data_IF_271517023359
#
_entry.id   IF_271517023359
#
_cell.length_a   1.000
_cell.length_b   1.000
_cell.length_c   1.000
_cell.angle_alpha   90.00
_cell.angle_beta   90.00
_cell.angle_gamma   90.00
#
_symmetry.space_group_name_H-M   'P 1'
#
loop_
_entity.id
_entity.type
_entity.pdbx_description
1 polymer ?
#
# COMPACT_ATOMS: atom_id res chain seq x y z
N UNK A 1 7.26 6.27 -18.38
CA UNK A 1 7.54 5.23 -19.63
C UNK A 1 6.46 6.28 -20.66
N UNK A 2 5.42 6.91 -20.19
CA UNK A 2 4.29 7.74 -20.64
C UNK A 2 5.07 9.12 -20.54
N UNK A 3 5.56 10.09 -19.75
CA UNK A 3 6.15 11.12 -19.74
C UNK A 3 7.43 11.24 -21.36
N UNK A 4 8.11 9.86 -20.88
CA UNK A 4 9.38 9.79 -22.24
C UNK A 4 8.18 9.85 -23.56
N UNK A 5 7.61 8.96 -23.34
CA UNK A 5 6.32 8.77 -25.06
C UNK A 5 5.91 10.40 -25.03
N UNK A 6 5.86 11.01 -24.51
CA UNK A 6 5.01 12.39 -24.50
C UNK A 6 6.30 13.69 -25.22
N UNK A 7 7.53 13.20 -24.91
CA UNK A 7 8.90 14.22 -25.05
C UNK A 7 8.58 15.09 -23.42
N UNK A 8 8.01 14.35 -22.36
CA UNK A 8 8.09 15.37 -21.24
C UNK A 8 9.17 14.60 -20.31
N UNK A 9 9.78 15.41 -19.42
CA UNK A 9 10.47 15.12 -18.35
C UNK A 9 10.03 13.48 -17.23
N UNK A 10 11.45 12.91 -17.48
CA UNK A 10 10.57 11.21 -16.52
C UNK A 10 10.00 11.55 -15.28
N UNK A 11 9.51 10.82 -15.07
CA UNK A 11 8.90 10.73 -13.21
C UNK A 11 10.06 10.29 -12.57
N UNK A 12 11.04 10.48 -12.13
CA UNK A 12 12.01 9.54 -11.70
C UNK A 12 11.89 8.74 -9.99
N UNK A 13 10.68 9.46 -10.01
CA UNK A 13 9.87 8.69 -8.51
C UNK A 13 9.08 7.75 -8.78
N UNK A 14 8.18 7.79 -9.90
CA UNK A 14 7.08 6.83 -10.48
C UNK A 14 8.09 5.51 -11.13
N UNK A 15 8.84 5.98 -11.77
CA UNK A 15 10.10 4.89 -12.42
C UNK A 15 10.40 4.32 -11.04
N UNK A 16 11.12 4.60 -10.09
CA UNK A 16 11.29 4.15 -9.03
C UNK A 16 10.42 3.02 -8.66
N UNK A 17 9.26 3.43 -8.26
CA UNK A 17 8.10 2.63 -7.36
C UNK A 17 7.93 1.89 -8.22
N UNK A 18 7.87 1.69 -9.97
CA UNK A 18 7.06 0.48 -10.67
C UNK A 18 8.38 -0.22 -10.87
N UNK A 19 9.41 0.28 -10.76
CA UNK A 19 10.53 -0.57 -10.86
C UNK A 19 10.80 -1.62 -9.78
N UNK A 20 10.70 -1.20 -8.88
CA UNK A 20 11.16 -1.68 -7.35
C UNK A 20 9.73 -2.92 -7.03
N UNK A 21 8.66 -2.46 -7.29
CA UNK A 21 7.63 -3.36 -7.41
C UNK A 21 7.52 -4.86 -8.40
N UNK A 22 8.12 -4.24 -10.05
CA UNK A 22 8.20 -5.30 -11.14
C UNK A 22 9.23 -6.63 -10.40
N UNK A 23 10.26 -5.87 -9.70
CA UNK A 23 11.58 -6.74 -9.05
C UNK A 23 11.03 -8.19 -8.14
N UNK A 24 9.60 -7.33 -7.54
CA UNK A 24 9.35 -8.39 -6.58
C UNK A 24 8.25 -9.26 -6.97
N UNK A 25 7.54 -8.77 -8.18
CA UNK A 25 6.58 -9.29 -8.87
C UNK A 25 7.33 -10.64 -9.52
N UNK A 26 8.58 -10.38 -10.12
CA UNK A 26 8.74 -11.54 -11.08
C UNK A 26 9.04 -12.66 -10.40
N UNK A 27 8.50 -14.08 -10.99
CA UNK A 27 9.23 -14.65 -9.73
C UNK A 27 10.34 -15.90 -10.24
N UNK A 28 10.30 -15.48 -11.13
CA UNK A 28 12.02 -16.02 -12.05
C UNK A 28 13.58 -15.54 -11.19
N UNK A 29 13.16 -14.49 -10.81
CA UNK A 29 14.26 -13.59 -9.52
C UNK A 29 14.56 -14.04 -8.52
N UNK A 30 15.71 -14.37 -8.96
CA UNK A 30 16.73 -15.63 -7.67
C UNK A 30 16.62 -14.68 -6.78
N UNK A 31 15.72 -15.17 -5.42
CA UNK A 31 15.55 -15.08 -4.23
C UNK A 31 16.72 -15.44 -3.24
N UNK A 32 16.99 -16.82 -3.22
CA UNK A 32 17.95 -17.50 -2.54
C UNK A 32 18.96 -17.76 -3.68
N UNK A 33 20.05 -18.31 -2.72
CA UNK A 33 21.25 -19.01 -4.39
C UNK A 33 20.87 -20.54 -3.99
N UNK A 34 21.44 -21.26 -5.13
CA UNK A 34 21.74 -22.28 -5.21
C UNK A 34 22.80 -23.06 -4.32
N UNK A 35 22.60 -24.39 -4.19
CA UNK A 35 23.64 -25.03 -3.30
C UNK A 35 24.87 -25.41 -3.67
N UNK A 36 24.59 -25.12 -5.31
CA UNK A 36 26.55 -25.17 -5.90
C UNK A 36 26.88 -23.69 -5.73
N UNK A 37 26.24 -22.19 -5.82
CA UNK A 37 26.40 -21.06 -5.44
C UNK A 37 26.55 -20.99 -3.91
N UNK A 38 26.41 -21.46 -3.09
CA UNK A 38 26.81 -21.62 -1.84
C UNK A 38 28.16 -22.18 -1.92
N UNK A 39 27.92 -23.82 -2.27
CA UNK A 39 29.09 -24.53 -2.30
C UNK A 39 30.65 -24.00 -3.05
N UNK A 40 30.45 -22.38 -3.83
CA UNK A 40 31.27 -21.61 -4.65
C UNK A 40 31.96 -20.79 -3.40
N UNK A 41 31.16 -20.38 -2.23
CA UNK A 41 31.63 -19.31 -1.73
C UNK A 41 32.38 -20.24 -0.24
N UNK A 42 32.00 -21.55 0.00
CA UNK A 42 32.95 -22.15 0.89
C UNK A 42 34.47 -22.38 0.12
N UNK A 43 34.74 -22.33 -0.80
CA UNK A 43 36.41 -22.29 -1.81
C UNK A 43 36.85 -20.81 -1.97
N UNK A 44 36.21 -19.73 -1.10
CA UNK A 44 36.63 -18.47 -1.19
C UNK A 44 38.04 -18.48 -0.56
N UNK A 45 38.96 -17.65 -0.88
CA UNK A 45 40.47 -17.89 0.22
C UNK A 45 40.26 -17.16 1.32
N UNK A 46 39.50 -15.86 1.46
CA UNK A 46 39.08 -15.28 2.20
C UNK A 46 38.32 -15.82 3.62
N UNK A 47 37.56 -16.80 3.41
CA UNK A 47 36.57 -17.39 4.11
C UNK A 47 37.61 -18.67 4.89
N UNK A 48 38.36 -19.38 4.28
CA UNK A 48 39.13 -20.56 4.21
C UNK A 48 40.21 -20.07 4.79
N UNK A 49 40.93 -19.04 4.91
CA UNK A 49 41.47 -18.22 5.75
C UNK A 49 41.23 -18.01 7.22
N UNK A 50 39.70 -17.69 7.32
CA UNK A 50 39.07 -17.71 9.02
C UNK A 50 39.09 -18.56 9.57
N UNK A 51 38.48 -19.61 8.38
CA UNK A 51 38.67 -21.08 9.06
C UNK A 51 40.06 -21.34 9.61
N UNK A 52 40.64 -21.24 9.09
CA UNK A 52 41.93 -21.61 9.51
C UNK A 52 42.79 -21.24 10.46
N UNK A 53 42.47 -19.69 10.92
CA UNK A 53 42.75 -19.04 11.76
C UNK A 53 41.78 -19.53 13.22
N UNK A 54 40.54 -19.80 13.09
CA UNK A 54 39.79 -20.78 14.05
C UNK A 54 40.46 -21.81 14.19
N UNK A 55 40.50 -22.69 13.28
CA UNK A 55 40.96 -23.74 13.33
C UNK A 55 42.74 -23.85 14.37
N UNK A 56 43.39 -23.56 13.55
CA UNK A 56 44.81 -23.61 14.39
C UNK A 56 44.35 -22.92 15.66
N UNK A 57 43.80 -22.19 16.44
CA UNK A 57 43.50 -21.62 17.50
C UNK A 57 42.96 -22.65 18.21
N UNK A 58 41.78 -22.85 17.80
CA UNK A 58 41.32 -24.09 18.49
C UNK A 58 42.48 -25.23 18.96
N UNK A 59 42.90 -25.67 17.96
CA UNK A 59 44.28 -26.77 18.81
C UNK A 59 45.01 -26.94 19.27
N UNK A 60 45.48 -25.45 19.37
CA UNK A 60 46.36 -24.75 20.06
C UNK A 60 45.68 -24.61 21.65
N UNK A 61 44.63 -23.99 21.80
CA UNK A 61 43.84 -24.10 22.99
C UNK A 61 43.68 -25.66 23.69
N UNK A 62 43.16 -26.50 23.06
CA UNK A 62 43.33 -28.02 23.81
C UNK A 62 44.26 -27.95 23.54
N UNK A 63 45.41 -28.32 23.13
CA UNK A 63 46.72 -28.70 23.42
C UNK A 63 47.35 -28.27 24.53
N UNK A 64 47.04 -27.25 24.78
CA UNK A 64 47.58 -26.13 26.34
C UNK A 64 46.92 -26.94 27.32
N UNK A 65 46.04 -27.47 27.12
CA UNK A 65 44.86 -27.71 28.47
C UNK A 65 44.42 -26.80 29.45
N UNK A 66 44.78 -25.46 29.05
CA UNK A 66 44.38 -24.62 30.18
C UNK A 66 43.02 -23.38 29.32
N UNK A 67 41.98 -23.80 29.96
CA UNK A 67 40.76 -22.97 29.81
C UNK A 67 40.91 -21.84 30.18
N UNK A 68 41.61 -20.48 30.09
CA UNK A 68 41.73 -19.26 30.44
C UNK A 68 39.91 -18.39 29.81
N UNK A 69 39.30 -18.21 30.46
CA UNK A 69 38.24 -17.42 29.87
C UNK A 69 38.71 -15.87 28.75
N UNK A 70 40.19 -15.63 28.73
CA UNK A 70 40.28 -14.84 27.45
C UNK A 70 40.54 -15.68 26.42
N UNK A 71 41.05 -16.70 26.50
CA UNK A 71 41.65 -17.99 25.38
C UNK A 71 40.07 -18.19 24.65
N UNK A 72 38.59 -18.76 25.49
CA UNK A 72 37.48 -18.69 25.26
C UNK A 72 36.90 -18.02 24.61
N UNK A 73 36.86 -16.88 25.15
CA UNK A 73 36.31 -15.32 24.30
C UNK A 73 37.12 -15.17 23.11
N UNK A 74 38.31 -15.65 23.06
CA UNK A 74 38.68 -15.33 21.75
C UNK A 74 38.29 -16.24 20.24
N UNK A 75 38.25 -17.81 21.22
CA UNK A 75 37.51 -18.30 20.13
C UNK A 75 36.23 -18.49 19.89
N UNK A 76 35.31 -17.74 20.71
CA UNK A 76 34.39 -17.14 20.41
C UNK A 76 34.15 -16.12 19.24
N UNK A 77 35.70 -15.30 19.40
CA UNK A 77 35.23 -14.33 18.68
C UNK A 77 35.83 -15.10 16.80
N UNK A 78 36.59 -15.69 17.26
CA UNK A 78 36.90 -16.41 15.63
C UNK A 78 36.05 -16.90 15.10
N UNK A 79 34.94 -17.75 15.83
CA UNK A 79 33.71 -18.25 15.58
C UNK A 79 32.84 -17.50 14.24
N UNK A 80 32.80 -16.26 15.85
CA UNK A 80 31.83 -15.36 14.93
C UNK A 80 32.34 -14.13 13.45
N UNK A 81 33.50 -14.33 13.52
CA UNK A 81 34.16 -13.76 11.96
C UNK A 81 34.34 -15.13 11.59
N UNK A 82 34.00 -16.11 11.29
CA UNK A 82 33.70 -17.09 10.54
C UNK A 82 32.54 -17.00 9.70
N UNK A 83 31.32 -16.73 10.62
CA UNK A 83 30.27 -17.00 10.64
C UNK A 83 30.21 -15.23 9.83
N UNK A 84 30.85 -14.23 10.23
CA UNK A 84 30.10 -12.95 9.49
C UNK A 84 30.71 -12.27 8.17
N UNK A 85 32.10 -13.23 7.98
CA UNK A 85 32.57 -13.23 6.77
C UNK A 85 31.89 -14.28 5.71
N UNK A 86 31.95 -15.41 5.92
CA UNK A 86 30.62 -16.30 5.57
C UNK A 86 29.68 -15.67 5.21
N UNK A 87 28.65 -15.34 5.82
CA UNK A 87 27.56 -14.31 5.06
C UNK A 87 27.53 -12.87 4.88
N UNK A 88 28.51 -11.92 5.18
CA UNK A 88 28.91 -11.74 4.13
C UNK A 88 29.01 -11.72 2.36
N UNK A 89 30.13 -12.58 2.42
CA UNK A 89 30.26 -13.35 1.28
C UNK A 89 28.97 -13.58 0.40
N UNK A 90 28.28 -14.61 0.96
CA UNK A 90 27.11 -14.90 1.03
C UNK A 90 25.66 -13.87 -0.14
N UNK A 91 26.07 -12.79 0.86
CA UNK A 91 25.34 -11.78 0.80
C UNK A 91 25.54 -10.96 -0.79
N UNK A 92 26.91 -11.12 -0.55
CA UNK A 92 27.70 -10.09 -1.86
C UNK A 92 27.48 -10.99 -3.45
N UNK A 93 27.31 -12.30 -2.93
CA UNK A 93 27.05 -13.47 -4.03
C UNK A 93 25.59 -13.53 -4.50
N UNK A 94 24.78 -13.59 -3.22
CA UNK A 94 23.37 -13.07 -3.80
C UNK A 94 22.90 -11.64 -4.67
N UNK A 95 23.36 -10.86 -3.85
CA UNK A 95 23.94 -9.39 -4.66
C UNK A 95 24.20 -9.15 -6.23
N UNK A 96 25.44 -9.99 -6.37
CA UNK A 96 25.47 -9.84 -7.55
C UNK A 96 24.84 -10.65 -8.55
N UNK A 97 24.23 -11.95 -8.37
CA UNK A 97 23.26 -12.76 -9.19
C UNK A 97 22.12 -12.14 -9.37
N UNK A 98 21.61 -11.33 -8.64
CA UNK A 98 20.75 -10.53 -8.36
C UNK A 98 20.74 -9.42 -9.95
N UNK A 99 21.79 -8.49 -9.85
CA UNK A 99 21.87 -7.59 -10.93
C UNK A 99 22.23 -8.37 -12.17
N UNK A 100 23.06 -9.49 -12.05
CA UNK A 100 22.84 -9.88 -13.05
C UNK A 100 21.67 -10.10 -13.85
N UNK A 101 20.98 -10.69 -12.96
CA UNK A 101 19.72 -11.14 -13.65
C UNK A 101 18.56 -9.81 -13.93
N UNK A 102 18.64 -8.93 -12.91
CA UNK A 102 18.09 -7.62 -13.51
C UNK A 102 18.73 -6.96 -14.72
N UNK A 103 19.69 -7.03 -15.08
CA UNK A 103 20.42 -6.30 -16.59
C UNK A 103 19.96 -7.24 -17.82
N UNK A 104 20.49 -8.69 -17.38
CA UNK A 104 19.95 -9.17 -18.65
C UNK A 104 18.48 -9.67 -18.61
N UNK A 105 18.03 -10.37 -17.69
CA UNK A 105 16.40 -10.90 -18.10
C UNK A 105 15.54 -9.58 -18.74
N UNK A 106 15.91 -8.47 -17.95
CA UNK A 106 14.74 -7.84 -19.07
C UNK A 106 15.41 -7.31 -20.61
N UNK A 107 16.26 -7.18 -20.89
CA UNK A 107 16.36 -7.37 -22.72
C UNK A 107 15.89 -8.28 -23.01
N UNK A 108 16.45 -9.77 -23.07
CA UNK A 108 15.83 -10.75 -23.53
C UNK A 108 14.37 -11.17 -23.65
N UNK A 109 13.86 -10.64 -22.35
CA UNK A 109 12.21 -10.25 -22.18
C UNK A 109 11.62 -9.29 -22.99
N UNK A 110 12.22 -8.12 -23.48
CA UNK A 110 12.12 -7.50 -24.75
C UNK A 110 12.09 -7.99 -26.43
N UNK A 111 13.09 -8.66 -26.33
CA UNK A 111 13.57 -9.32 -27.12
C UNK A 111 12.73 -10.36 -27.79
N UNK A 112 12.21 -11.23 -26.97
CA UNK A 112 11.41 -12.49 -27.02
C UNK A 112 9.54 -11.77 -27.28
N UNK A 113 9.69 -10.55 -26.55
CA UNK A 113 8.02 -9.59 -27.20
C UNK A 113 8.14 -8.96 -28.53
N UNK A 114 9.61 -8.65 -28.79
CA UNK A 114 9.33 -8.23 -30.10
C UNK A 114 9.40 -9.03 -31.19
N UNK A 115 10.11 -9.96 -31.34
CA UNK A 115 10.33 -11.53 -31.84
C UNK A 115 8.39 -12.39 -32.21
N UNK A 116 8.35 -12.23 -30.94
CA UNK A 116 6.75 -12.77 -30.71
C UNK A 116 5.72 -11.70 -31.48
N UNK A 117 5.63 -10.35 -31.31
CA UNK A 117 4.42 -9.77 -32.18
C UNK A 117 3.66 -9.35 -31.04
N UNK A 118 3.72 -10.07 -29.57
CA UNK A 118 2.82 -9.84 -28.51
C UNK A 118 3.20 -9.82 -27.61
N UNK A 119 3.17 -8.77 -26.32
CA UNK A 119 3.09 -8.69 -24.89
C UNK A 119 3.34 -10.21 -24.17
N UNK A 120 2.13 -10.72 -24.31
CA UNK A 120 2.04 -11.91 -24.01
C UNK A 120 2.24 -13.79 -24.97
N UNK A 121 3.47 -13.27 -24.93
CA UNK A 121 4.14 -14.23 -25.83
C UNK A 121 4.29 -15.64 -25.63
N UNK A 122 4.27 -15.65 -24.28
CA UNK A 122 4.03 -17.42 -24.25
C UNK A 122 3.50 -17.86 -22.76
N UNK A 123 3.21 -19.26 -22.66
CA UNK A 123 1.85 -19.78 -21.63
C UNK A 123 2.64 -19.51 -20.77
N UNK A 124 3.81 -19.44 -20.18
CA UNK A 124 4.07 -19.00 -18.91
C UNK A 124 3.57 -17.54 -18.32
N UNK A 125 3.72 -16.85 -19.46
CA UNK A 125 3.28 -15.61 -19.17
C UNK A 125 1.54 -15.57 -19.08
N UNK A 126 0.96 -16.36 -19.95
CA UNK A 126 -0.36 -16.24 -19.79
C UNK A 126 -1.13 -16.92 -18.07
N UNK A 127 -0.26 -18.04 -18.06
CA UNK A 127 -0.44 -18.38 -16.67
C UNK A 127 0.12 -17.57 -15.61
N UNK A 128 0.62 -16.60 -15.41
CA UNK A 128 1.26 -15.68 -14.68
C UNK A 128 0.01 -14.25 -14.48
N UNK A 129 -0.90 -14.00 -15.91
CA UNK A 129 -1.30 -13.28 -15.53
C UNK A 129 -2.56 -13.91 -14.96
N UNK A 130 -3.13 -14.49 -15.32
CA UNK A 130 -4.42 -15.73 -14.96
C UNK A 130 -4.01 -16.00 -13.21
N UNK A 131 -3.24 -16.56 -13.09
CA UNK A 131 -2.45 -17.23 -11.29
C UNK A 131 -2.39 -15.88 -10.42
N UNK A 132 -1.45 -15.09 -11.05
CA UNK A 132 -1.17 -13.54 -10.31
C UNK A 132 -2.25 -12.83 -10.18
N UNK A 133 -2.60 -12.28 -10.81
CA UNK A 133 -3.44 -11.25 -11.35
C UNK A 133 -5.06 -11.60 -10.87
N UNK A 134 -5.39 -12.76 -10.86
CA UNK A 134 -6.62 -13.39 -10.98
C UNK A 134 -7.13 -13.10 -11.97
N UNK A 135 -6.57 -12.73 -13.14
CA UNK A 135 -7.24 -11.90 -14.75
C UNK A 135 -7.84 -13.78 -15.08
N UNK A 136 -9.72 -13.17 -15.39
CA UNK A 136 -10.31 -14.06 -16.29
C UNK A 136 -9.47 -14.49 -17.82
N UNK A 137 -9.98 -15.26 -18.22
CA UNK A 137 -9.16 -16.03 -19.98
C UNK A 137 -9.55 -15.26 -20.39
N UNK A 138 -10.64 -14.61 -20.42
CA UNK A 138 -11.07 -13.22 -21.80
C UNK A 138 -10.47 -12.54 -21.29
N UNK A 139 -10.15 -11.72 -20.25
CA UNK A 139 -9.49 -10.43 -19.91
C UNK A 139 -7.45 -10.70 -20.14
N UNK A 140 -7.28 -11.96 -20.01
CA UNK A 140 -5.70 -12.60 -20.71
C UNK A 140 -5.71 -12.58 -22.18
N UNK A 141 -6.75 -13.11 -22.77
CA UNK A 141 -7.22 -12.68 -24.34
C UNK A 141 -7.37 -11.48 -24.84
N UNK A 142 -7.99 -10.55 -24.53
CA UNK A 142 -8.12 -9.65 -24.51
C UNK A 142 -7.01 -8.72 -24.49
N UNK A 143 -6.07 -8.59 -23.50
CA UNK A 143 -5.09 -7.72 -23.50
C UNK A 143 -3.85 -8.89 -24.83
N UNK A 144 -3.77 -10.29 -25.20
CA UNK A 144 -2.96 -10.96 -25.48
C UNK A 144 -3.02 -10.30 -27.20
N UNK A 145 -4.27 -9.80 -27.86
CA UNK A 145 -4.66 -9.14 -28.78
C UNK A 145 -4.95 -7.80 -28.86
N UNK A 146 -4.63 -7.55 -28.25
CA UNK A 146 -4.87 -5.37 -27.86
C UNK A 146 -3.38 -5.29 -27.80
N UNK A 147 -2.24 -5.69 -26.94
CA UNK A 147 -1.08 -5.68 -26.78
C UNK A 147 -0.15 -6.69 -27.84
N UNK A 148 -0.34 -6.68 -29.32
CA UNK A 148 0.22 -6.41 -30.56
C UNK A 148 0.63 -5.83 -31.12
N UNK A 149 2.07 -5.99 -31.47
CA UNK A 149 3.02 -4.86 -32.31
C UNK A 149 2.91 -4.98 -33.77
N UNK A 150 2.54 -4.55 -34.55
CA UNK A 150 2.74 -4.33 -36.32
C UNK A 150 3.41 -4.77 -36.85
N UNK A 151 3.32 -6.40 -36.70
CA UNK A 151 4.84 -7.32 -37.19
C UNK A 151 4.68 -7.04 -39.18
N UNK A 152 3.42 -6.98 -39.38
CA UNK A 152 3.95 -6.96 -40.87
C UNK A 152 3.97 -5.82 -41.51
N UNK A 153 4.70 -5.54 -43.07
CA UNK A 153 4.29 -4.16 -43.68
C UNK A 153 3.17 -4.66 -44.65
N UNK A 154 2.38 -5.51 -44.33
CA UNK A 154 0.91 -5.62 -45.58
C UNK A 154 -0.32 -5.45 -44.82
N UNK A 155 -1.11 -4.44 -45.20
CA UNK A 155 -2.21 -4.40 -44.89
C UNK A 155 -3.48 -5.27 -44.68
N UNK A 156 -3.09 -6.33 -45.40
CA UNK A 156 -3.78 -7.52 -45.16
C UNK A 156 -4.10 -7.99 -43.59
N UNK A 157 -3.00 -8.05 -43.15
CA UNK A 157 -2.10 -8.99 -41.96
C UNK A 157 -2.59 -7.96 -41.12
N UNK A 158 -2.08 -6.30 -41.51
CA UNK A 158 -3.05 -4.92 -40.39
C UNK A 158 -3.97 -5.16 -39.98
N UNK A 159 -4.93 -5.54 -41.08
CA UNK A 159 -6.59 -5.18 -41.09
C UNK A 159 -7.06 -6.79 -40.13
N UNK A 160 -6.47 -8.36 -40.30
CA UNK A 160 -6.63 -8.88 -39.85
C UNK A 160 -6.40 -8.92 -37.98
N UNK A 161 -5.05 -8.18 -37.78
CA UNK A 161 -4.88 -8.54 -36.48
C UNK A 161 -6.00 -7.48 -35.74
N UNK A 162 -6.32 -6.12 -36.68
CA UNK A 162 -7.43 -5.14 -35.80
C UNK A 162 -9.03 -5.90 -35.86
N UNK A 163 -9.07 -6.81 -36.58
CA UNK A 163 -10.20 -7.75 -36.73
C UNK A 163 -10.33 -8.52 -35.20
N UNK A 164 -9.04 -9.19 -35.28
CA UNK A 164 -9.01 -10.17 -34.35
C UNK A 164 -9.05 -9.73 -32.42
N UNK A 165 -8.59 -8.07 -32.49
CA UNK A 165 -8.19 -7.41 -31.77
C UNK A 165 -10.19 -6.95 -31.25
N UNK A 166 -10.96 -6.32 -32.51
CA UNK A 166 -11.91 -6.36 -31.93
C UNK A 166 -13.06 -7.52 -31.49
N UNK A 167 -12.79 -8.47 -32.18
CA UNK A 167 -13.02 -10.10 -31.61
C UNK A 167 -12.89 -9.88 -30.05
N UNK A 168 -11.89 -9.82 -29.92
CA UNK A 168 -11.47 -9.92 -28.28
C UNK A 168 -12.03 -9.01 -27.08
N UNK A 169 -12.40 -7.73 -27.79
CA UNK A 169 -13.17 -6.48 -26.71
C UNK A 169 -14.44 -6.94 -27.26
N UNK A 170 -15.05 -7.78 -28.12
CA UNK A 170 -16.84 -7.96 -28.14
C UNK A 170 -16.87 -9.05 -27.30
N UNK A 171 -16.10 -10.18 -27.08
CA UNK A 171 -16.24 -11.30 -26.17
C UNK A 171 -15.96 -10.69 -24.94
N UNK A 172 -15.05 -9.82 -24.78
CA UNK A 172 -14.78 -9.14 -23.38
C UNK A 172 -15.73 -8.45 -22.58
N UNK A 173 -16.67 -7.82 -23.68
CA UNK A 173 -18.15 -7.13 -23.41
C UNK A 173 -19.08 -7.32 -22.39
N UNK A 174 -19.40 -9.02 -22.77
CA UNK A 174 -20.24 -9.99 -21.56
C UNK A 174 -19.83 -10.44 -20.33
N UNK A 175 -18.10 -9.94 -20.24
CA UNK A 175 -17.60 -10.38 -18.79
C UNK A 175 -17.96 -9.37 -18.09
N UNK A 176 -18.78 -9.74 -16.61
CA UNK A 176 -19.11 -9.18 -15.55
C UNK A 176 -17.48 -8.87 -14.80
N UNK A 177 -16.98 -8.08 -14.85
CA UNK A 177 -16.07 -7.54 -13.93
C UNK A 177 -16.17 -7.32 -12.22
N UNK A 178 -15.89 -8.17 -11.32
CA UNK A 178 -16.38 -8.14 -10.11
C UNK A 178 -16.43 -6.47 -9.44
N UNK A 179 -17.56 -6.32 -8.66
CA UNK A 179 -17.17 -5.26 -7.92
C UNK A 179 -16.58 -4.42 -7.00
N UNK A 180 -16.47 -3.55 -6.54
CA UNK A 180 -14.82 -2.51 -5.96
C UNK A 180 -14.55 -3.48 -4.64
N UNK A 181 -13.37 -4.26 -4.86
CA UNK A 181 -12.67 -4.82 -4.12
C UNK A 181 -13.28 -4.71 -2.59
N UNK A 182 -14.23 -4.78 -2.08
CA UNK A 182 -14.85 -4.74 -1.06
C UNK A 182 -13.33 -4.63 0.63
N UNK A 183 -13.51 -3.58 0.93
CA UNK A 183 -12.46 -3.28 1.91
C UNK A 183 -12.47 -4.71 2.83
N UNK A 184 -11.02 -4.96 2.99
CA UNK A 184 -10.95 -5.39 4.52
C UNK A 184 -11.99 -5.87 5.71
N UNK A 185 -12.60 -6.52 5.88
CA UNK A 185 -13.95 -6.56 6.72
C UNK A 185 -13.04 -5.93 8.32
N UNK A 186 -13.84 -5.25 9.08
CA UNK A 186 -13.28 -4.80 10.30
C UNK A 186 -13.21 -6.31 11.54
N UNK A 187 -12.18 -6.86 11.81
CA UNK A 187 -12.26 -8.03 13.12
C UNK A 187 -14.38 -8.32 13.51
N UNK A 188 -14.79 -8.97 13.03
CA UNK A 188 -15.87 -9.13 14.21
C UNK A 188 -15.46 -9.43 15.43
N UNK A 189 -15.80 -8.36 16.43
CA UNK A 189 -15.58 -8.92 18.13
C UNK A 189 -16.04 -10.36 17.93
N UNK A 190 -15.54 -10.78 19.31
CA UNK A 190 -15.78 -11.87 19.36
C UNK A 190 -16.87 -11.46 20.39
N UNK A 191 -17.52 -12.68 20.49
CA UNK A 191 -19.05 -12.21 21.23
C UNK A 191 -18.59 -12.92 23.00
N UNK A 192 -18.76 -12.55 23.74
CA UNK A 192 -17.98 -13.05 24.98
C UNK A 192 -17.45 -12.42 25.93
N UNK A 193 -18.15 -11.74 26.98
CA UNK A 193 -18.11 -11.49 28.09
C UNK A 193 -18.70 -10.00 29.03
N UNK A 194 -19.83 -10.26 29.72
CA UNK A 194 -21.03 -9.31 30.38
C UNK A 194 -19.91 -8.62 31.37
N UNK A 195 -20.35 -7.91 32.05
CA UNK A 195 -20.20 -6.91 32.87
C UNK A 195 -18.86 -6.50 33.54
N UNK A 196 -18.66 -5.45 34.00
CA UNK A 196 -19.37 -4.71 34.74
C UNK A 196 -18.94 -3.50 34.86
N UNK A 197 -19.81 -2.25 35.51
CA UNK A 197 -20.00 -1.06 36.10
C UNK A 197 -18.77 -0.46 36.64
N UNK A 198 -18.24 0.35 36.67
CA UNK A 198 -17.87 1.57 37.64
C UNK A 198 -16.92 2.55 37.42
N UNK A 199 -18.25 3.91 37.79
CA UNK A 199 -17.30 5.22 37.67
C UNK A 199 -17.10 5.47 38.60
N UNK A 200 -16.10 6.14 39.43
CA UNK A 200 -16.22 7.45 40.06
C UNK A 200 -16.53 8.42 39.92
N UNK A 201 -17.64 9.28 40.96
CA UNK A 201 -18.04 10.48 40.85
C UNK A 201 -17.29 11.30 41.83
N UNK A 202 -16.42 12.44 41.58
CA UNK A 202 -15.93 13.67 42.57
C UNK A 202 -15.20 14.55 42.04
N UNK A 203 -15.91 15.89 41.95
CA UNK A 203 -16.64 16.73 42.97
C UNK A 203 -17.36 17.70 42.27
N UNK A 204 -18.85 18.48 42.94
CA UNK A 204 -19.06 19.79 42.00
C UNK A 204 -18.62 20.53 43.05
N UNK A 205 -18.37 22.04 42.35
CA UNK A 205 -18.49 23.20 42.73
C UNK A 205 -18.99 24.17 42.08
N UNK A 206 -20.17 24.60 42.98
CA UNK A 206 -21.70 25.15 42.42
C UNK A 206 -21.19 26.94 42.29
N UNK A 207 -21.86 27.25 40.89
CA UNK A 207 -22.51 28.86 40.87
C UNK A 207 -22.96 28.76 39.72
N UNK A 208 -24.46 28.68 40.21
CA UNK A 208 -25.57 28.94 39.09
C UNK A 208 -25.29 30.75 39.23
N UNK A 209 -25.42 31.47 37.84
CA UNK A 209 -25.84 32.72 37.13
C UNK A 209 -27.36 32.59 36.57
N UNK A 210 -28.02 32.58 36.27
CA UNK A 210 -29.73 32.96 35.70
C UNK A 210 -29.25 32.08 34.07
N UNK A 211 -30.45 30.96 33.83
CA UNK A 211 -30.35 29.79 33.23
C UNK A 211 -30.51 30.70 31.37
N UNK A 212 -31.20 31.56 31.20
CA UNK A 212 -31.00 32.12 29.80
C UNK A 212 -29.85 33.06 29.12
N UNK A 213 -28.89 34.05 30.08
CA UNK A 213 -28.01 34.71 29.66
C UNK A 213 -26.90 33.35 29.49
N UNK A 214 -26.73 32.56 30.29
CA UNK A 214 -25.54 31.56 30.36
C UNK A 214 -25.27 30.27 28.82
N UNK A 215 -27.23 30.12 28.43
CA UNK A 215 -27.48 29.45 27.35
C UNK A 215 -26.59 30.23 25.82
N UNK A 216 -26.74 31.50 25.93
CA UNK A 216 -26.18 31.91 24.88
C UNK A 216 -24.94 32.29 24.86
N UNK A 217 -24.24 32.58 25.97
CA UNK A 217 -22.62 32.60 26.27
C UNK A 217 -22.11 31.20 26.16
N UNK A 218 -22.59 29.86 26.46
CA UNK A 218 -22.20 28.50 26.15
C UNK A 218 -22.30 28.24 24.53
N UNK A 219 -23.13 28.71 23.75
CA UNK A 219 -22.97 28.77 22.48
C UNK A 219 -22.44 29.22 21.77
N UNK A 220 -21.76 30.29 22.04
CA UNK A 220 -20.78 30.99 21.40
C UNK A 220 -19.33 29.96 20.61
N UNK A 221 -19.03 29.42 21.96
CA UNK A 221 -17.06 28.86 21.79
C UNK A 221 -17.58 27.90 21.14
N UNK A 222 -18.46 26.69 20.97
CA UNK A 222 -18.61 26.18 20.02
C UNK A 222 -19.34 26.46 18.20
N UNK A 223 -20.26 27.76 18.56
CA UNK A 223 -20.14 28.22 17.13
C UNK A 223 -18.86 29.25 16.49
N UNK A 224 -18.57 29.30 17.94
CA UNK A 224 -16.66 29.99 16.90
C UNK A 224 -16.21 28.84 16.15
N UNK A 225 -16.05 27.80 17.12
CA UNK A 225 -15.25 26.47 16.57
C UNK A 225 -15.80 25.79 15.21
N UNK A 226 -17.44 25.93 15.38
CA UNK A 226 -17.78 25.81 13.76
C UNK A 226 -17.72 25.96 12.65
N UNK A 227 -17.42 27.76 13.16
CA UNK A 227 -17.25 28.66 11.85
C UNK A 227 -15.97 29.00 11.65
N UNK A 228 -15.37 28.89 12.14
CA UNK A 228 -13.46 29.37 12.30
C UNK A 228 -12.52 28.64 12.13
N UNK A 229 -12.79 27.28 12.71
CA UNK A 229 -11.68 26.30 12.47
C UNK A 229 -11.44 25.58 11.07
N UNK A 230 -10.44 25.94 11.46
CA UNK A 230 -9.44 24.85 9.76
C UNK A 230 -9.85 23.01 9.57
N UNK A 231 -10.16 22.97 10.91
CA UNK A 231 -10.96 21.27 11.32
C UNK A 231 -11.68 21.30 12.27
N UNK A 232 -13.24 21.60 11.57
CA UNK A 232 -14.56 21.52 12.82
C UNK A 232 -14.23 20.59 13.64
N UNK A 233 -14.67 20.34 14.55
CA UNK A 233 -14.79 18.87 15.48
C UNK A 233 -16.34 18.79 15.46
N UNK A 234 -17.60 20.19 15.48
CA UNK A 234 -18.71 20.07 15.56
C UNK A 234 -19.72 19.72 14.14
N UNK A 235 -20.35 19.34 14.21
CA UNK A 235 -21.24 19.18 13.01
C UNK A 235 -22.14 20.79 12.81
N UNK A 236 -21.59 21.31 12.00
CA UNK A 236 -22.78 22.70 11.74
C UNK A 236 -24.26 22.58 11.27
N UNK A 237 -24.66 21.29 10.59
CA UNK A 237 -25.91 20.65 10.06
C UNK A 237 -26.74 19.92 11.97
N UNK A 238 -26.11 19.41 12.60
CA UNK A 238 -26.61 19.68 13.95
C UNK A 238 -26.37 21.10 14.85
N UNK A 239 -25.81 21.90 14.54
CA UNK A 239 -25.66 22.63 15.38
C UNK A 239 -26.79 23.72 14.80
N UNK A 240 -27.16 23.75 13.70
CA UNK A 240 -27.88 24.83 13.06
C UNK A 240 -29.67 24.12 13.39
N UNK A 241 -29.40 23.04 13.45
CA UNK A 241 -31.09 22.59 13.43
C UNK A 241 -31.66 22.71 15.02
N UNK A 242 -32.50 23.90 14.75
CA UNK A 242 -33.11 24.45 15.95
C UNK A 242 -34.32 23.39 16.84
N UNK A 243 -34.43 22.00 16.09
CA UNK A 243 -35.30 21.16 16.75
C UNK A 243 -34.89 20.13 17.76
N UNK A 244 -33.84 19.92 17.48
CA UNK A 244 -32.68 19.16 18.17
C UNK A 244 -32.22 19.39 19.58
N UNK A 245 -32.67 18.95 20.14
CA UNK A 245 -31.55 18.75 21.85
C UNK A 245 -30.48 19.37 22.00
N UNK A 246 -29.95 20.30 22.82
CA UNK A 246 -28.95 20.81 23.07
C UNK A 246 -27.19 19.88 22.95
N UNK A 247 -27.78 18.76 23.79
CA UNK A 247 -26.90 17.80 23.96
C UNK A 247 -26.24 17.31 22.55
N UNK A 248 -27.50 17.28 21.31
CA UNK A 248 -26.98 16.76 19.99
C UNK A 248 -26.50 17.81 19.10
N UNK A 249 -27.31 19.11 18.87
CA UNK A 249 -26.84 20.16 18.26
C UNK A 249 -25.35 20.83 18.93
N UNK A 250 -24.73 20.49 20.17
CA UNK A 250 -23.07 20.31 20.35
C UNK A 250 -22.37 19.86 20.68
N UNK A 251 -22.96 18.60 19.86
CA UNK A 251 -22.00 17.04 20.10
C UNK A 251 -20.73 17.33 19.75
N UNK A 252 -19.54 17.44 19.93
CA UNK A 252 -18.36 17.24 19.62
C UNK A 252 -17.45 15.79 19.48
N UNK A 253 -17.32 16.12 18.34
CA UNK A 253 -16.11 15.01 18.32
C UNK A 253 -14.77 14.64 18.30
N UNK A 254 -14.50 13.78 18.68
CA UNK A 254 -13.15 13.64 19.70
C UNK A 254 -12.01 13.62 18.23
N UNK A 255 -12.27 13.55 16.87
CA UNK A 255 -11.41 13.45 15.56
C UNK A 255 -12.42 13.93 14.96
N UNK A 256 -11.64 15.08 13.55
CA UNK A 256 -12.53 15.46 12.58
C UNK A 256 -12.41 14.16 11.02
N UNK A 257 -12.49 12.97 11.24
CA UNK A 257 -12.58 11.77 10.47
C UNK A 257 -14.05 10.97 10.98
N UNK A 258 -14.54 11.75 12.28
CA UNK A 258 -15.42 10.99 13.20
C UNK A 258 -16.68 11.94 12.34
N UNK A 259 -16.79 13.14 12.80
CA UNK A 259 -17.28 13.99 12.01
C UNK A 259 -18.21 14.01 11.11
N UNK A 260 -16.98 13.78 9.80
CA UNK A 260 -16.73 13.43 8.49
C UNK A 260 -17.51 12.69 8.26
N UNK A 261 -17.37 11.51 8.84
CA UNK A 261 -18.40 9.90 9.12
C UNK A 261 -19.49 10.20 9.18
N UNK A 262 -19.95 10.65 10.58
CA UNK A 262 -21.47 11.35 10.90
C UNK A 262 -22.03 12.21 9.99
N UNK A 263 -21.53 13.17 8.99
CA UNK A 263 -22.15 13.90 7.87
C UNK A 263 -22.44 13.10 7.06
N UNK A 264 -21.64 12.37 6.55
CA UNK A 264 -22.06 11.37 5.56
C UNK A 264 -23.60 10.80 5.74
N UNK A 265 -23.18 10.28 6.68
CA UNK A 265 -24.49 9.14 6.92
C UNK A 265 -25.98 9.67 7.57
N UNK A 266 -26.24 10.81 7.77
CA UNK A 266 -27.04 11.43 8.77
C UNK A 266 -27.61 12.59 7.78
N UNK A 267 -26.46 13.18 7.21
CA UNK A 267 -26.86 14.55 6.52
C UNK A 267 -26.48 14.91 5.27
N UNK A 268 -26.23 14.13 4.38
CA UNK A 268 -25.81 13.82 2.92
C UNK A 268 -26.59 14.34 1.77
N UNK A 269 -27.77 13.64 2.76
CA UNK A 269 -29.47 14.17 1.78
C UNK A 269 -29.88 15.05 2.26
N UNK A 270 -29.86 15.95 3.23
CA UNK A 270 -30.53 17.08 3.85
C UNK A 270 -30.19 17.98 2.62
N UNK A 271 -29.91 18.03 1.87
CA UNK A 271 -29.77 19.26 0.61
C UNK A 271 -30.60 20.94 1.02
N UNK A 272 -30.28 21.29 2.23
CA UNK A 272 -30.54 22.31 3.11
C UNK A 272 -29.58 22.32 4.32
N UNK A 273 -28.85 23.56 3.74
CA UNK A 273 -28.09 23.85 5.28
C UNK A 273 -29.05 25.09 6.25
N UNK A 274 -28.75 23.82 7.43
CA UNK A 274 -29.50 24.38 8.81
C UNK A 274 -28.43 25.77 9.41
N UNK A 275 -27.30 25.49 9.07
CA UNK A 275 -26.51 26.85 10.10
C UNK A 275 -26.41 28.13 8.77
N UNK A 276 -26.26 27.44 8.01
CA UNK A 276 -26.51 29.04 6.61
C UNK A 276 -27.96 29.54 6.01
N UNK A 277 -29.24 28.45 6.64
CA UNK A 277 -30.33 28.58 6.20
C UNK A 277 -30.26 28.59 4.83
N UNK A 278 -29.88 27.56 3.66
CA UNK A 278 -29.83 27.91 2.38
C UNK A 278 -30.26 26.12 1.61
N UNK A 279 -31.17 26.86 1.20
CA UNK A 279 -31.73 25.18 0.26
C UNK A 279 -30.33 25.28 -1.16
N UNK A 280 -29.63 23.96 -1.36
CA UNK A 280 -29.13 23.78 -2.36
C UNK A 280 -29.77 22.84 -3.59
N UNK A 281 -29.61 23.05 -4.65
CA UNK A 281 -30.06 22.19 -5.89
C UNK A 281 -30.49 20.75 -6.04
N UNK A 282 -28.85 20.38 -5.75
CA UNK A 282 -28.34 19.34 -6.19
C UNK A 282 -27.17 18.67 -5.40
N UNK A 283 -26.82 17.43 -5.05
CA UNK A 283 -26.21 16.86 -4.17
C UNK A 283 -24.26 17.42 -4.70
N UNK A 284 -24.10 17.59 -5.64
CA UNK A 284 -22.68 18.71 -6.07
C UNK A 284 -22.78 20.12 -5.71
N UNK A 285 -24.11 20.55 -5.67
CA UNK A 285 -24.19 22.06 -5.21
C UNK A 285 -23.84 22.08 -3.25
N UNK A 286 -24.39 20.80 -2.82
CA UNK A 286 -24.12 20.63 -1.86
C UNK A 286 -22.99 20.24 -0.83
N UNK A 287 -22.80 19.22 -1.40
CA UNK A 287 -21.01 18.83 -1.37
C UNK A 287 -20.20 20.06 -1.82
N UNK A 288 -19.99 20.69 -2.61
CA UNK A 288 -19.86 21.96 -2.85
C UNK A 288 -20.08 22.99 -1.64
N UNK A 289 -21.24 23.44 -1.28
CA UNK A 289 -21.52 24.79 -0.32
C UNK A 289 -20.51 24.17 0.93
N UNK A 290 -20.72 22.66 1.27
CA UNK A 290 -20.40 21.94 2.70
C UNK A 290 -18.81 22.53 2.68
N UNK A 291 -17.80 21.93 1.90
CA UNK A 291 -16.38 22.21 1.60
C UNK A 291 -16.11 24.04 1.64
N UNK A 292 -16.94 24.79 0.96
CA UNK A 292 -16.06 26.34 0.98
C UNK A 292 -17.33 27.04 2.27
N UNK A 293 -18.11 26.72 2.77
CA UNK A 293 -18.69 27.71 3.54
C UNK A 293 -18.44 26.99 5.16
N UNK A 294 -18.37 25.47 5.01
CA UNK A 294 -18.05 24.51 6.16
C UNK A 294 -16.61 23.61 6.64
N UNK A 295 -16.11 24.03 5.79
CA UNK A 295 -14.62 23.09 5.46
C UNK A 295 -14.36 22.10 5.64
N UNK A 296 -16.07 21.49 4.80
CA UNK A 296 -16.01 19.75 5.56
C UNK A 296 -16.22 19.43 4.02
N UNK A 297 -14.81 18.45 3.78
CA UNK A 297 -14.35 17.46 2.82
C UNK A 297 -14.92 16.53 2.24
N UNK A 298 -16.28 16.55 1.82
CA UNK A 298 -16.72 15.19 2.10
C UNK A 298 -16.69 14.44 1.31
#
# INVERSE_FOLDING_TARGET
MQSLMRGLEPDSAMMRVVTRMGRWVDTRRPRELTDDQKASVETIPELQHTIYKRDSFARKLEQSGKKSRQGLDRLEKLKRNVTNTRSRLLYDLRKRVREEFDSIQAVKDIERQLAAGTAVHNDETRKLLVSRENMLPQQVFLLEKLITWPTPRSLEKEWKRRNEAVEAVRMYCDVREGGPRRGRRPNRPSPGKDATTDRPATMASTLTPSPSLQREDALRVPEAHVQTAVKPLGCFQCFGNREESDERRMKHYSRHKHLLRHFRYTHLDDRHCNFCNKLTGDEMAWRRHTHENHRLRI
#
